data_IF_089455027543
#
_entry.id   IF_089455027543
#
_cell.length_a   1.000
_cell.length_b   1.000
_cell.length_c   1.000
_cell.angle_alpha   90.00
_cell.angle_beta   90.00
_cell.angle_gamma   90.00
#
_symmetry.space_group_name_H-M   'P 1'
#
loop_
_entity.id
_entity.type
_entity.pdbx_description
1 polymer ?
#
# COMPACT_ATOMS: atom_id res chain seq x y z
N UNK A 1 -6.78 9.75 -8.22
CA UNK A 1 -5.46 9.93 -7.90
C UNK A 1 -5.15 9.35 -6.92
N UNK A 2 -4.01 8.26 -7.76
CA UNK A 2 -3.12 7.67 -6.82
C UNK A 2 -2.13 8.86 -5.95
N UNK A 3 -2.27 8.72 -4.77
CA UNK A 3 -0.95 9.47 -3.44
C UNK A 3 -0.48 9.16 -2.45
N UNK A 4 1.07 8.57 -2.90
CA UNK A 4 1.87 8.20 -1.83
C UNK A 4 2.82 9.35 -1.05
N UNK A 5 2.35 9.45 0.07
CA UNK A 5 2.65 10.68 1.34
C UNK A 5 3.04 9.81 2.46
N UNK A 6 4.89 10.42 2.23
CA UNK A 6 5.50 9.77 3.44
C UNK A 6 5.76 11.72 4.72
N UNK A 7 4.67 10.40 5.71
CA UNK A 7 4.74 11.24 7.16
C UNK A 7 5.77 10.75 8.08
N UNK A 8 7.12 11.32 7.84
CA UNK A 8 8.40 11.89 8.00
C UNK A 8 7.84 11.99 10.19
N UNK A 9 6.87 12.91 10.48
CA UNK A 9 6.98 12.76 11.98
C UNK A 9 6.17 11.25 12.58
N UNK A 10 5.59 10.56 11.77
CA UNK A 10 5.25 9.00 12.40
C UNK A 10 5.84 7.58 11.68
N UNK A 11 6.97 7.97 11.27
CA UNK A 11 7.83 7.60 10.33
C UNK A 11 7.19 6.34 9.41
N UNK A 12 5.89 6.58 8.63
CA UNK A 12 4.74 6.03 8.31
C UNK A 12 4.71 6.26 6.20
N UNK A 13 4.34 5.61 6.00
CA UNK A 13 3.99 5.93 4.43
C UNK A 13 2.54 5.34 4.24
N UNK A 14 1.44 6.36 3.54
CA UNK A 14 0.40 6.35 3.23
C UNK A 14 0.30 6.28 1.59
N UNK A 15 -0.64 5.31 1.42
CA UNK A 15 -0.60 5.04 -0.23
C UNK A 15 -2.46 5.25 -0.32
N UNK A 16 -3.02 5.87 -1.04
CA UNK A 16 -4.59 6.31 -1.37
C UNK A 16 -4.73 5.46 -2.55
N UNK A 17 -5.42 4.39 -2.73
CA UNK A 17 -5.70 3.77 -4.01
C UNK A 17 -6.98 3.81 -4.16
N UNK A 18 -7.21 4.24 -6.01
CA UNK A 18 -8.73 3.97 -6.04
C UNK A 18 -9.30 2.31 -6.71
N UNK A 19 -9.97 2.32 -5.01
CA UNK A 19 -10.88 0.69 -5.58
C UNK A 19 -11.20 0.07 -6.59
N UNK A 20 -11.80 1.24 -7.61
CA UNK A 20 -12.62 0.99 -9.27
C UNK A 20 -10.93 0.76 -9.84
N UNK A 21 -9.72 0.85 -10.09
CA UNK A 21 -8.76 0.40 -10.57
C UNK A 21 -8.02 -0.80 -9.85
N UNK A 22 -7.99 -0.64 -8.51
CA UNK A 22 -6.97 -1.72 -7.67
C UNK A 22 -8.28 -2.30 -6.92
N UNK A 23 -8.35 -3.77 -6.95
CA UNK A 23 -8.94 -4.54 -6.87
C UNK A 23 -9.02 -4.70 -4.50
N UNK A 24 -9.71 -4.57 -4.16
CA UNK A 24 -9.38 -4.45 -2.98
C UNK A 24 -8.93 -5.61 -2.46
N UNK A 25 -9.16 -6.91 -2.89
CA UNK A 25 -8.51 -7.98 -2.32
C UNK A 25 -7.12 -8.26 -2.81
N UNK A 26 -6.54 -7.23 -3.94
CA UNK A 26 -5.43 -7.63 -4.18
C UNK A 26 -4.75 -6.53 -3.42
N UNK A 27 -4.93 -5.96 -3.11
CA UNK A 27 -4.62 -4.62 -2.11
C UNK A 27 -4.44 -5.32 -0.67
N UNK A 28 -5.69 -6.06 -0.46
CA UNK A 28 -5.32 -7.00 1.34
C UNK A 28 -4.64 -7.66 0.98
N UNK A 29 -4.29 -8.78 0.12
CA UNK A 29 -3.37 -9.75 -0.32
C UNK A 29 -1.86 -9.15 0.22
N UNK A 30 -1.62 -7.89 -0.58
CA UNK A 30 -0.06 -7.18 -0.82
C UNK A 30 0.00 -7.17 0.72
N UNK A 31 -1.40 -6.15 1.14
CA UNK A 31 -1.04 -5.71 2.90
C UNK A 31 -0.42 -6.47 3.67
N UNK A 32 -0.93 -7.78 3.52
CA UNK A 32 -0.45 -8.87 4.32
C UNK A 32 0.57 -9.30 4.12
N UNK A 33 1.47 -9.56 3.22
CA UNK A 33 3.07 -9.56 2.85
C UNK A 33 3.82 -8.78 3.41
N UNK A 34 3.88 -7.38 3.52
CA UNK A 34 4.35 -6.46 4.63
C UNK A 34 3.77 -6.70 5.91
N UNK A 35 3.08 -7.15 6.60
CA UNK A 35 2.34 -6.86 7.63
C UNK A 35 3.40 -7.85 8.45
N UNK A 36 4.63 -8.56 7.97
CA UNK A 36 6.10 -9.07 8.93
C UNK A 36 6.99 -7.76 9.62
N UNK A 37 7.50 -7.45 8.39
CA UNK A 37 7.75 -5.88 7.94
C UNK A 37 7.52 -4.53 8.71
N UNK A 38 5.91 -4.64 8.80
CA UNK A 38 5.18 -2.87 8.74
C UNK A 38 3.94 -3.46 10.00
N UNK A 39 3.85 -2.64 10.62
CA UNK A 39 2.53 -2.06 11.04
C UNK A 39 1.27 -1.65 9.57
N UNK A 40 0.57 -2.22 9.43
CA UNK A 40 -0.03 -2.55 8.15
C UNK A 40 -1.49 -2.24 8.72
N UNK A 41 -2.12 -0.62 8.41
CA UNK A 41 -3.29 -0.13 8.59
C UNK A 41 -3.92 -0.06 7.02
N UNK A 42 -5.18 -0.52 7.08
CA UNK A 42 -6.28 -0.14 5.63
C UNK A 42 -7.30 0.05 5.80
N UNK A 43 -7.88 1.28 5.70
CA UNK A 43 -8.81 2.17 6.03
C UNK A 43 -9.73 3.14 4.62
N UNK A 44 -11.04 3.43 4.95
CA UNK A 44 -11.78 4.00 3.60
C UNK A 44 -12.47 3.62 3.24
N UNK A 45 -13.22 4.04 1.45
CA UNK A 45 -13.94 3.17 1.52
C UNK A 45 -14.06 2.20 0.25
N UNK A 46 -14.27 1.00 0.57
CA UNK A 46 -14.07 -0.26 -0.32
C UNK A 46 -14.41 0.15 -1.84
N UNK A 47 -15.41 1.16 -2.30
CA UNK A 47 -16.21 1.07 -3.09
C UNK A 47 -15.40 2.00 -4.12
N UNK A 48 -14.56 3.17 -3.38
CA UNK A 48 -14.25 4.06 -3.98
C UNK A 48 -12.65 4.85 -3.91
N UNK A 49 -12.18 4.60 -2.52
CA UNK A 49 -10.80 5.06 -2.52
C UNK A 49 -10.48 4.32 -0.94
N UNK A 50 -9.17 3.27 -0.85
CA UNK A 50 -9.06 2.46 0.33
C UNK A 50 -7.43 3.85 0.24
N UNK A 51 -6.97 3.96 1.76
CA UNK A 51 -6.16 4.04 2.70
C UNK A 51 -5.43 2.81 2.94
N UNK A 52 -3.76 2.83 2.39
CA UNK A 52 -2.84 1.87 3.49
C UNK A 52 -2.45 2.82 4.07
N UNK A 53 -2.08 2.63 5.42
CA UNK A 53 -0.29 2.90 6.45
C UNK A 53 0.19 2.23 6.19
N UNK A 54 1.47 2.02 6.03
CA UNK A 54 2.37 1.03 6.45
C UNK A 54 3.22 1.83 7.07
N UNK A 55 3.62 1.11 8.17
CA UNK A 55 4.48 1.93 9.52
C UNK A 55 5.55 1.08 9.97
N UNK A 56 6.81 0.85 9.84
CA UNK A 56 8.30 -0.02 9.37
C UNK A 56 7.77 -0.04 10.96
N UNK A 57 8.13 -1.74 11.42
CA UNK A 57 8.55 -1.74 12.51
C UNK A 57 9.97 -1.69 13.35
N UNK A 58 11.06 -1.60 12.34
CA UNK A 58 11.92 -1.20 12.83
C UNK A 58 12.29 0.04 12.49
N UNK A 59 13.47 0.94 13.18
CA UNK A 59 13.43 2.13 12.96
C UNK A 59 14.77 2.25 11.50
N UNK A 60 15.62 0.64 11.17
CA UNK A 60 16.24 0.97 10.46
C UNK A 60 15.81 0.86 8.74
N UNK A 61 14.95 0.32 8.77
CA UNK A 61 14.38 0.33 7.14
C UNK A 61 13.28 1.76 7.12
N UNK A 62 13.80 1.79 5.90
CA UNK A 62 13.34 3.76 5.04
C UNK A 62 12.01 3.28 4.81
N UNK A 63 10.90 4.07 5.88
CA UNK A 63 9.78 3.76 5.16
C UNK A 63 9.50 4.25 4.10
N UNK A 64 10.04 5.32 3.02
CA UNK A 64 9.85 5.63 1.79
C UNK A 64 10.21 4.49 0.52
N UNK A 65 11.14 3.66 0.71
CA UNK A 65 10.95 2.40 0.28
C UNK A 65 10.44 1.45 0.32
N UNK A 66 10.04 1.14 1.52
CA UNK A 66 8.46 0.02 1.63
C UNK A 66 7.32 0.94 0.83
N UNK A 67 7.20 2.05 1.24
CA UNK A 67 5.60 2.59 0.25
C UNK A 67 6.39 2.41 -1.54
N UNK A 68 7.52 2.67 -1.74
CA UNK A 68 7.45 2.05 -3.24
C UNK A 68 7.72 0.59 -3.70
N UNK A 69 8.14 -0.12 -2.93
CA UNK A 69 8.26 -1.28 -3.18
C UNK A 69 6.63 -2.02 -2.70
N UNK A 70 5.60 -1.54 -1.76
CA UNK A 70 4.30 -1.65 -1.86
C UNK A 70 3.13 -0.86 -3.00
N UNK A 71 3.77 0.15 -3.85
CA UNK A 71 3.12 0.25 -4.49
C UNK A 71 3.82 -0.31 -5.77
N UNK A 72 4.88 -0.87 -6.06
CA UNK A 72 5.48 -1.60 -7.38
C UNK A 72 4.21 -3.25 -7.27
N UNK A 73 4.67 -3.75 -6.13
CA UNK A 73 3.42 -4.73 -5.86
C UNK A 73 1.82 -4.71 -6.23
N UNK A 74 1.72 -3.77 -5.90
CA UNK A 74 0.05 -3.35 -6.10
C UNK A 74 0.06 -3.12 -7.70
N UNK A 75 1.13 -2.44 -8.67
CA UNK A 75 1.16 -1.87 -10.32
C UNK A 75 1.22 -3.36 -10.84
N UNK A 76 2.21 -4.60 -9.76
CA UNK A 76 2.60 -5.50 -10.89
C UNK A 76 1.48 -6.74 -11.40
N UNK A 77 0.09 -6.48 -9.86
CA UNK A 77 -1.15 -7.40 -10.25
C UNK A 77 -1.80 -6.48 -11.41
N UNK A 78 -1.72 -5.65 -11.27
CA UNK A 78 -3.15 -4.76 -12.24
C UNK A 78 -1.74 -5.52 -13.92
N UNK A 79 -1.10 -5.26 -14.33
CA UNK A 79 0.15 -5.64 -15.41
C UNK A 79 -0.86 -7.41 -15.60
N UNK A 80 -0.79 -8.07 -14.65
CA UNK A 80 -1.01 -9.26 -14.65
C UNK A 80 -2.68 -9.76 -15.02
N UNK A 81 -3.91 -8.56 -14.39
CA UNK A 81 -4.82 -9.09 -14.54
C UNK A 81 -5.38 -8.44 -16.50
N UNK A 82 -4.58 -7.48 -17.12
CA UNK A 82 -4.49 -6.98 -18.96
C UNK A 82 -3.97 -8.08 -18.88
N UNK A 83 -3.49 -8.97 -19.58
CA UNK A 83 -2.91 -10.07 -20.41
C UNK A 83 -3.88 -11.38 -20.48
N UNK A 84 -5.29 -11.25 -20.14
CA UNK A 84 -6.25 -12.25 -20.05
C UNK A 84 -7.80 -12.00 -20.86
#
# INVERSE_FOLDING_TARGET
MERLIFDRKRHAVILNLNTRVYKMDKILKIAQTFSQACNVDVSGDVDCTVQVTLKPKSRNMRAEEIGYEFFNHVLAEMKISEDI
#
